data_IF_274854822625
#
_entry.id   IF_274854822625
#
_cell.length_a   1.000
_cell.length_b   1.000
_cell.length_c   1.000
_cell.angle_alpha   90.00
_cell.angle_beta   90.00
_cell.angle_gamma   90.00
#
_symmetry.space_group_name_H-M   'P 1'
#
loop_
_entity.id
_entity.type
_entity.pdbx_description
1 polymer ?
#
# COMPACT_ATOMS: atom_id res chain seq x y z
N UNK A 1 8.37 -6.99 5.84
CA UNK A 1 7.04 -7.72 5.90
C UNK A 1 6.31 -6.67 6.16
N UNK A 2 6.52 -5.47 7.43
CA UNK A 2 5.60 -4.38 7.79
C UNK A 2 5.11 -3.28 6.84
N UNK A 3 5.79 -3.46 5.77
CA UNK A 3 4.73 -2.50 4.31
C UNK A 3 3.34 -3.66 4.18
N UNK A 4 3.67 -4.72 3.82
CA UNK A 4 2.89 -5.38 3.00
C UNK A 4 1.38 -5.70 4.35
N UNK A 5 2.28 -6.24 5.66
CA UNK A 5 1.53 -6.20 6.92
C UNK A 5 0.15 -4.47 7.22
N UNK A 6 1.13 -3.84 6.59
CA UNK A 6 0.09 -2.32 6.81
C UNK A 6 -0.49 -2.43 5.65
N UNK A 7 -0.24 -2.95 4.28
CA UNK A 7 -0.93 -2.77 2.76
C UNK A 7 -2.51 -3.54 3.20
N UNK A 8 -2.41 -4.49 3.48
CA UNK A 8 -2.88 -5.99 3.82
C UNK A 8 -4.41 -5.58 4.43
N UNK A 9 -3.63 -4.64 5.64
CA UNK A 9 -4.92 -4.11 7.19
C UNK A 9 -5.54 -2.88 6.58
N UNK A 10 -4.90 -2.28 5.94
CA UNK A 10 -6.22 -0.69 5.39
C UNK A 10 -7.01 -1.55 4.07
N UNK A 11 -6.51 -2.85 3.10
CA UNK A 11 -7.78 -2.84 2.03
C UNK A 11 -8.23 -4.20 2.57
N UNK A 12 -7.67 -4.87 3.91
CA UNK A 12 -9.40 -5.92 4.34
C UNK A 12 -10.29 -5.11 5.06
N UNK A 13 -9.57 -4.04 5.74
CA UNK A 13 -11.04 -3.45 6.45
C UNK A 13 -11.18 -2.06 5.55
N UNK A 14 -11.29 -1.77 4.47
CA UNK A 14 -11.43 -0.08 3.71
C UNK A 14 -11.35 -0.32 2.19
N UNK A 15 -10.68 -1.77 1.62
CA UNK A 15 -11.15 -1.75 0.39
C UNK A 15 -12.45 -2.07 -0.23
N UNK A 16 -13.34 -2.94 0.94
CA UNK A 16 -14.63 -3.08 0.81
C UNK A 16 -15.62 -1.90 -0.29
N UNK A 17 -15.36 -0.69 0.00
CA UNK A 17 -15.91 0.11 -0.16
C UNK A 17 -15.02 1.32 -0.88
N UNK A 18 -15.71 2.67 -0.98
CA UNK A 18 -14.92 3.92 -2.16
C UNK A 18 -13.40 4.11 -1.66
N UNK A 19 -12.44 3.51 -1.99
CA UNK A 19 -11.07 3.69 -0.98
C UNK A 19 -10.42 4.54 -2.01
N UNK A 20 -9.65 5.65 -1.96
CA UNK A 20 -8.70 6.09 -2.36
C UNK A 20 -7.14 5.84 -1.98
N UNK A 21 -6.74 4.38 -2.36
CA UNK A 21 -5.09 4.45 -1.03
C UNK A 21 -4.47 4.65 -1.37
N UNK A 22 -3.72 5.75 -0.54
CA UNK A 22 -2.35 6.41 -0.70
C UNK A 22 -2.08 6.41 0.66
N UNK A 23 -0.40 6.66 1.48
CA UNK A 23 1.08 7.43 1.60
C UNK A 23 -0.22 8.41 2.50
N UNK A 24 0.03 8.40 4.27
CA UNK A 24 -0.26 9.76 4.83
C UNK A 24 1.02 10.80 4.81
N UNK A 25 1.62 10.12 4.26
CA UNK A 25 3.25 11.14 4.17
C UNK A 25 3.52 10.95 2.77
N UNK A 26 4.81 11.92 2.43
CA UNK A 26 5.14 11.57 1.26
C UNK A 26 6.59 10.08 0.86
N UNK A 27 6.69 9.62 0.34
CA UNK A 27 7.64 8.60 -0.07
C UNK A 27 8.96 9.51 0.51
N UNK A 28 10.11 9.20 0.86
CA UNK A 28 11.55 9.84 1.15
C UNK A 28 12.53 9.24 0.37
N UNK A 29 13.85 10.20 -0.40
CA UNK A 29 14.51 9.98 -1.55
C UNK A 29 15.00 8.62 -1.44
N UNK A 30 15.38 7.96 0.28
CA UNK A 30 16.23 6.75 0.11
C UNK A 30 15.11 5.83 0.77
N UNK A 31 14.03 5.61 -0.05
CA UNK A 31 12.96 4.61 0.30
C UNK A 31 13.27 3.66 -1.48
N UNK A 32 13.87 2.38 -1.17
CA UNK A 32 14.24 1.64 -2.28
C UNK A 32 12.29 1.76 -2.71
N UNK A 33 13.38 1.37 -4.17
CA UNK A 33 12.29 1.67 -5.11
C UNK A 33 11.14 0.54 -5.43
N UNK A 34 11.92 -0.69 -4.81
CA UNK A 34 11.55 -1.88 -5.05
C UNK A 34 10.51 -2.07 -3.63
N UNK A 35 10.17 -1.10 -2.88
CA UNK A 35 9.05 -1.32 -1.76
C UNK A 35 8.49 -0.54 -2.49
N UNK A 36 8.36 0.65 -3.15
CA UNK A 36 7.42 1.18 -4.13
C UNK A 36 6.74 0.27 -4.76
N UNK A 37 7.20 -0.33 -5.57
CA UNK A 37 6.35 -1.75 -6.65
C UNK A 37 5.97 -2.49 -6.15
N UNK A 38 6.29 -3.10 -4.97
CA UNK A 38 5.53 -4.49 -4.34
C UNK A 38 4.47 -3.56 -3.38
N UNK A 39 4.37 -2.52 -2.97
CA UNK A 39 3.02 -1.61 -2.47
C UNK A 39 2.24 -2.15 -3.59
N UNK A 40 2.30 -0.76 -4.90
CA UNK A 40 1.74 -0.77 -6.02
C UNK A 40 0.85 -2.13 -6.12
N UNK A 41 1.72 -3.41 -6.82
CA UNK A 41 1.25 -4.58 -7.07
C UNK A 41 0.38 -4.93 -6.33
N UNK A 42 0.40 -5.16 -4.60
CA UNK A 42 -0.59 -5.28 -3.73
C UNK A 42 -1.75 -4.32 -4.17
N UNK A 43 -1.35 -3.10 -3.78
CA UNK A 43 -2.98 -2.62 -3.81
C UNK A 43 -4.08 -2.42 -5.47
N UNK A 44 -2.94 -2.91 -6.38
CA UNK A 44 -4.43 -3.51 -8.07
C UNK A 44 -4.41 -4.59 -8.01
N UNK A 45 -3.47 -5.92 -7.09
CA UNK A 45 -3.65 -7.24 -6.77
C UNK A 45 -5.13 -7.47 -6.21
N UNK A 46 -5.07 -6.69 -4.98
CA UNK A 46 -6.93 -6.66 -4.03
C UNK A 46 -7.64 -6.33 -5.38
N UNK A 47 -8.96 -7.45 -5.35
CA UNK A 47 -10.02 -6.72 -6.19
C UNK A 47 -10.96 -7.10 -5.19
#
# INVERSE_FOLDING_TARGET
>A
KALADGVDAILKTLGGGPLIFNLGHGITPETPVAHVEAMVKMVRSHR
#
